data_IF_399979690140
#
_entry.id   IF_399979690140
#
_cell.length_a   1.000
_cell.length_b   1.000
_cell.length_c   1.000
_cell.angle_alpha   90.00
_cell.angle_beta   90.00
_cell.angle_gamma   90.00
#
_symmetry.space_group_name_H-M   'P 1'
#
loop_
_entity.id
_entity.type
_entity.pdbx_description
1 polymer ?
#
# COMPACT_ATOMS: atom_id res chain seq x y z
N UNK A 1 -16.12 -15.76 -5.14
CA UNK A 1 -15.04 -16.12 -3.83
C UNK A 1 -13.91 -15.59 -4.25
N UNK A 2 -13.44 -15.31 -3.30
CA UNK A 2 -11.80 -14.55 -4.32
C UNK A 2 -11.14 -15.69 -4.17
N UNK A 3 -10.17 -15.82 -5.26
CA UNK A 3 -9.20 -17.22 -5.23
C UNK A 3 -8.09 -16.61 -4.48
N UNK A 4 -7.54 -17.23 -3.17
CA UNK A 4 -6.67 -17.37 -1.80
C UNK A 4 -5.24 -17.97 -2.78
N UNK A 5 -5.63 -17.57 -4.13
CA UNK A 5 -3.94 -17.47 -4.64
C UNK A 5 -3.23 -16.52 -3.53
N UNK A 6 -1.88 -17.33 -3.88
CA UNK A 6 -1.11 -16.82 -2.64
C UNK A 6 -0.86 -15.22 -2.71
N UNK A 7 -1.17 -14.56 -2.40
CA UNK A 7 -1.07 -13.16 -2.81
C UNK A 7 -0.18 -12.43 -2.03
N UNK A 8 0.68 -12.99 -0.97
CA UNK A 8 2.12 -12.59 -0.64
C UNK A 8 3.02 -12.81 -2.03
N UNK A 9 3.04 -14.01 -2.60
CA UNK A 9 3.81 -14.09 -4.25
C UNK A 9 3.59 -13.12 -5.28
N UNK A 10 2.45 -12.88 -5.07
CA UNK A 10 1.93 -11.87 -5.76
C UNK A 10 2.35 -10.29 -5.80
N UNK A 11 2.09 -9.95 -4.38
CA UNK A 11 2.50 -8.76 -3.86
C UNK A 11 3.88 -8.61 -3.68
N UNK A 12 4.56 -9.67 -3.71
CA UNK A 12 6.46 -9.31 -3.84
C UNK A 12 6.91 -8.64 -4.55
N UNK A 13 6.85 -8.94 -6.54
CA UNK A 13 7.33 -8.40 -7.42
C UNK A 13 6.59 -7.50 -7.86
N UNK A 14 4.80 -7.12 -7.12
CA UNK A 14 4.88 -5.56 -7.47
C UNK A 14 5.55 -5.18 -6.39
N UNK A 15 5.76 -5.06 -5.16
CA UNK A 15 6.59 -3.78 -4.34
C UNK A 15 7.93 -3.39 -4.92
N UNK A 16 8.29 -5.10 -5.56
CA UNK A 16 10.12 -4.91 -6.00
C UNK A 16 9.96 -4.01 -7.02
N UNK A 17 8.76 -4.13 -8.02
CA UNK A 17 8.94 -3.08 -9.25
C UNK A 17 8.39 -1.59 -9.12
N UNK A 18 7.43 -1.24 -8.16
CA UNK A 18 6.88 0.02 -7.63
C UNK A 18 8.52 0.60 -7.20
N UNK A 19 8.70 -0.13 -6.10
CA UNK A 19 10.23 0.81 -5.54
C UNK A 19 11.01 0.71 -6.58
N UNK A 20 11.13 0.14 -7.49
CA UNK A 20 12.06 0.51 -8.51
C UNK A 20 11.90 1.52 -9.75
N UNK A 21 10.45 1.76 -9.80
CA UNK A 21 10.02 2.87 -10.15
C UNK A 21 10.26 4.32 -9.62
N UNK A 22 9.96 4.42 -8.42
CA UNK A 22 10.42 4.98 -7.37
C UNK A 22 11.51 6.03 -7.20
N UNK A 23 12.67 4.56 -6.88
CA UNK A 23 13.93 4.75 -7.04
C UNK A 23 14.29 5.43 -8.56
N UNK A 24 13.83 4.99 -9.68
CA UNK A 24 14.41 5.81 -10.85
C UNK A 24 14.23 7.29 -11.49
N UNK A 25 12.76 7.53 -10.52
CA UNK A 25 12.04 8.89 -10.23
C UNK A 25 12.75 9.75 -9.41
N UNK A 26 13.99 9.19 -8.36
CA UNK A 26 14.46 10.32 -7.79
C UNK A 26 15.98 10.11 -8.49
N UNK A 27 16.54 9.29 -9.38
CA UNK A 27 17.66 9.40 -10.18
C UNK A 27 18.39 8.37 -9.72
N UNK A 28 17.72 7.23 -8.63
CA UNK A 28 18.81 6.11 -8.41
C UNK A 28 18.49 4.85 -9.65
N UNK A 29 18.71 3.64 -9.44
CA UNK A 29 18.86 2.83 -10.17
C UNK A 29 18.45 1.38 -10.01
N UNK A 30 17.30 1.22 -11.06
CA UNK A 30 16.30 -0.42 -10.85
C UNK A 30 17.26 -1.05 -10.19
N UNK A 31 18.54 -2.00 -10.37
CA UNK A 31 19.27 -2.73 -10.22
C UNK A 31 19.52 -3.04 -8.70
N UNK A 32 19.58 -1.55 -8.36
CA UNK A 32 20.28 -1.52 -6.60
C UNK A 32 18.62 -1.65 -5.81
N UNK A 33 17.72 -1.49 -6.38
CA UNK A 33 15.87 -2.17 -5.82
C UNK A 33 15.98 -3.86 -6.03
N UNK A 34 16.05 -4.25 -7.24
CA UNK A 34 16.64 -5.42 -7.80
C UNK A 34 17.34 -6.64 -6.92
N UNK A 35 18.50 -6.07 -6.27
CA UNK A 35 19.43 -6.66 -5.61
C UNK A 35 19.12 -6.62 -4.19
N UNK A 36 20.25 -6.95 -3.44
CA UNK A 36 20.11 -7.27 -1.97
C UNK A 36 19.48 -6.38 -1.36
N UNK A 37 19.69 -5.15 -1.56
CA UNK A 37 19.45 -4.04 -0.66
C UNK A 37 17.90 -3.35 -0.62
N UNK A 38 16.91 -3.90 -1.88
CA UNK A 38 15.40 -3.96 -1.54
C UNK A 38 15.08 -5.24 -1.70
N UNK A 39 14.93 -6.23 -2.82
CA UNK A 39 14.27 -7.35 -2.89
C UNK A 39 15.02 -8.25 -1.82
N UNK A 40 16.33 -8.42 -1.25
CA UNK A 40 16.63 -9.24 -0.69
C UNK A 40 16.66 -9.03 0.71
N UNK A 41 16.07 -7.66 1.20
CA UNK A 41 16.39 -7.27 2.83
C UNK A 41 14.16 -7.09 2.67
N UNK A 42 13.94 -7.13 1.91
CA UNK A 42 12.37 -7.24 1.67
C UNK A 42 11.83 -8.80 2.02
N UNK A 43 12.59 -9.87 0.97
CA UNK A 43 12.68 -10.82 1.50
C UNK A 43 13.07 -11.84 2.11
N UNK A 44 13.93 -11.40 3.52
CA UNK A 44 13.56 -11.44 5.05
C UNK A 44 12.68 -10.82 6.00
N UNK A 45 12.75 -9.60 5.76
CA UNK A 45 11.69 -8.57 6.47
C UNK A 45 10.66 -9.19 6.42
N UNK A 46 9.61 -9.24 5.27
CA UNK A 46 8.29 -9.11 4.90
C UNK A 46 7.49 -10.82 5.91
N UNK A 47 8.17 -11.48 6.63
CA UNK A 47 7.89 -12.49 7.58
C UNK A 47 8.21 -12.58 8.66
N UNK A 48 8.94 -11.39 8.92
CA UNK A 48 9.73 -11.06 10.45
C UNK A 48 9.94 -9.26 10.67
N UNK A 49 8.90 -8.98 11.43
CA UNK A 49 9.36 -7.37 11.74
C UNK A 49 8.05 -6.78 12.23
N UNK A 50 8.32 -5.86 13.04
CA UNK A 50 7.23 -4.94 13.62
C UNK A 50 6.27 -4.43 12.75
N UNK A 51 6.26 -4.27 11.22
CA UNK A 51 5.33 -3.81 10.17
C UNK A 51 4.64 -4.81 9.92
N UNK A 52 4.58 -6.64 10.39
CA UNK A 52 4.07 -7.35 10.42
C UNK A 52 3.19 -7.60 11.24
N UNK A 53 3.21 -7.05 12.71
CA UNK A 53 2.16 -6.69 13.72
C UNK A 53 1.47 -5.87 13.48
N UNK A 54 1.88 -4.63 12.66
CA UNK A 54 0.91 -4.06 12.19
C UNK A 54 -0.33 -4.27 11.46
N UNK A 55 -0.04 -5.51 10.23
CA UNK A 55 -0.36 -5.70 9.22
C UNK A 55 -1.90 -6.78 9.91
N UNK A 56 -0.94 -7.79 10.82
CA UNK A 56 -1.76 -8.24 11.72
C UNK A 56 -3.02 -8.20 12.42
N UNK A 57 -3.35 -6.47 12.73
CA UNK A 57 -3.75 -5.88 14.01
C UNK A 57 -4.73 -5.33 12.98
N UNK A 58 -4.63 -4.63 11.65
CA UNK A 58 -5.09 -4.29 10.74
C UNK A 58 -6.30 -5.69 10.17
N UNK A 59 -5.28 -6.85 9.70
CA UNK A 59 -6.35 -7.98 9.56
C UNK A 59 -6.79 -8.49 10.64
N UNK A 60 -6.98 -8.05 11.74
CA UNK A 60 -8.05 -8.13 12.90
C UNK A 60 -9.31 -7.65 13.05
N UNK A 61 -9.25 -6.73 12.17
CA UNK A 61 -10.10 -5.62 12.06
C UNK A 61 -10.31 -4.21 12.62
N UNK A 62 -8.82 -3.90 13.11
CA UNK A 62 -8.59 -1.91 13.60
C UNK A 62 -8.21 -2.03 12.43
N UNK A 63 -8.55 -0.14 12.40
CA UNK A 63 -8.01 0.38 11.63
C UNK A 63 -6.50 0.88 11.71
N UNK A 64 -5.99 1.44 10.27
CA UNK A 64 -4.53 1.20 10.61
C UNK A 64 -3.90 2.61 11.27
N UNK A 65 -5.02 3.68 12.15
CA UNK A 65 -4.73 4.77 12.53
C UNK A 65 -4.51 3.90 14.36
N UNK A 66 -5.69 3.06 14.44
CA UNK A 66 -5.84 2.37 15.53
C UNK A 66 -4.56 1.24 15.99
N UNK A 67 -4.08 0.42 15.10
CA UNK A 67 -3.49 -0.43 14.92
C UNK A 67 -1.50 0.53 15.37
N UNK A 68 -1.66 1.70 14.41
CA UNK A 68 -0.45 2.16 14.91
C UNK A 68 -0.23 2.88 16.64
N UNK A 69 -1.60 3.28 16.95
CA UNK A 69 -1.52 3.69 18.72
C UNK A 69 -1.53 2.23 19.00
N UNK A 70 -1.75 1.37 19.30
CA UNK A 70 -1.93 0.33 20.12
C UNK A 70 -0.40 -0.23 20.18
N UNK A 71 0.42 0.13 18.86
CA UNK A 71 1.61 -0.78 18.82
C UNK A 71 2.76 0.09 19.41
N UNK A 72 2.65 1.36 19.25
CA UNK A 72 3.31 2.51 20.01
C UNK A 72 3.02 2.55 21.19
N UNK A 73 1.79 2.67 21.93
CA UNK A 73 1.53 2.28 23.11
C UNK A 73 2.03 1.41 23.57
N UNK A 74 2.40 0.19 23.26
CA UNK A 74 3.12 -0.92 23.31
C UNK A 74 5.04 -0.68 23.15
N UNK A 75 5.39 0.23 22.92
CA UNK A 75 6.43 0.48 22.75
C UNK A 75 7.24 -0.45 21.51
N UNK A 76 6.37 -0.19 20.72
CA UNK A 76 6.50 -0.78 19.18
C UNK A 76 6.78 -0.11 17.26
N UNK A 77 8.42 -0.03 17.59
CA UNK A 77 8.35 1.44 16.67
C UNK A 77 7.91 0.69 15.12
N UNK A 78 6.89 0.87 14.16
CA UNK A 78 6.44 0.71 13.17
C UNK A 78 6.85 1.78 12.14
N UNK A 79 8.07 1.24 11.85
CA UNK A 79 8.03 2.14 10.35
C UNK A 79 7.68 2.59 9.02
N UNK A 80 6.84 1.21 8.96
CA UNK A 80 6.14 1.07 7.42
C UNK A 80 5.43 2.31 7.55
N UNK A 81 4.41 2.73 9.08
CA UNK A 81 3.31 3.13 9.09
C UNK A 81 3.81 4.87 8.33
N UNK A 82 5.01 5.41 8.78
CA UNK A 82 5.05 6.63 8.08
C UNK A 82 5.99 6.34 6.43
N UNK A 83 6.68 5.46 6.58
CA UNK A 83 7.51 5.20 5.56
C UNK A 83 5.87 5.15 4.11
N UNK A 84 5.11 4.55 4.36
CA UNK A 84 4.07 4.49 3.27
C UNK A 84 3.14 6.31 3.14
N UNK A 85 3.22 6.95 4.08
CA UNK A 85 2.70 8.18 3.90
C UNK A 85 3.88 9.45 2.91
N UNK A 86 5.40 8.94 3.34
CA UNK A 86 6.00 9.51 2.75
C UNK A 86 6.55 8.98 1.33
N UNK A 87 6.30 7.73 0.91
CA UNK A 87 6.23 6.75 -0.18
C UNK A 87 4.92 7.86 -1.09
N UNK A 88 4.25 7.50 -0.76
CA UNK A 88 2.59 8.55 -1.44
C UNK A 88 2.49 9.57 -1.55
N UNK A 89 3.24 10.08 -1.04
CA UNK A 89 3.79 11.52 -1.36
C UNK A 89 4.94 11.72 -2.22
N UNK A 90 5.97 11.21 -1.91
CA UNK A 90 7.00 10.90 -3.47
C UNK A 90 6.45 10.19 -4.43
N UNK A 91 5.56 9.30 -4.79
CA UNK A 91 5.03 8.99 -5.89
C UNK A 91 3.92 9.94 -6.32
N UNK A 92 3.40 10.23 -5.68
CA UNK A 92 2.60 11.88 -6.34
C UNK A 92 3.30 12.66 -7.04
N UNK A 93 4.49 13.03 -6.37
CA UNK A 93 4.98 14.31 -6.65
C UNK A 93 5.77 13.42 -8.09
N UNK A 94 6.81 12.38 -8.12
CA UNK A 94 6.70 11.76 -9.39
C UNK A 94 6.39 11.46 -10.53
N UNK A 95 4.80 11.21 -10.84
CA UNK A 95 4.05 10.98 -12.04
C UNK A 95 3.62 12.52 -12.72
N UNK A 96 3.10 12.43 -14.14
CA UNK A 96 2.81 13.47 -14.58
C UNK A 96 1.65 14.00 -14.35
N UNK A 97 1.06 14.97 -13.79
CA UNK A 97 -0.28 15.09 -13.96
C UNK A 97 -1.49 14.43 -14.70
N UNK A 98 -1.34 14.21 -16.01
CA UNK A 98 -2.12 13.11 -16.86
C UNK A 98 -1.99 11.70 -15.90
N UNK A 99 -1.62 11.40 -15.17
CA UNK A 99 -1.20 9.68 -14.65
C UNK A 99 -2.04 9.97 -12.84
N UNK A 100 -1.96 8.64 -12.65
CA UNK A 100 -2.51 8.54 -11.03
C UNK A 100 -2.07 7.60 -10.38
N UNK A 101 -1.87 7.86 -9.43
CA UNK A 101 -0.88 7.13 -8.41
C UNK A 101 -1.24 5.61 -8.26
N UNK A 102 -2.54 5.48 -8.21
CA UNK A 102 -3.02 3.91 -8.38
C UNK A 102 -3.08 3.49 -9.50
N UNK A 103 -2.59 4.10 -10.61
CA UNK A 103 -2.18 3.32 -12.14
C UNK A 103 -0.91 3.21 -12.04
N UNK A 104 0.45 4.04 -11.71
CA UNK A 104 1.47 3.66 -11.73
C UNK A 104 2.21 2.78 -10.27
N UNK A 105 1.63 3.25 -9.32
CA UNK A 105 1.98 2.66 -8.11
C UNK A 105 0.79 2.16 -7.03
N UNK A 106 -0.33 0.52 -7.67
CA UNK A 106 -0.95 0.41 -7.31
C UNK A 106 -1.28 -0.16 -5.94
N UNK A 107 0.14 -0.77 -5.54
CA UNK A 107 0.19 -1.16 -4.49
C UNK A 107 0.38 -0.63 -2.97
N UNK A 108 1.26 0.60 -3.49
CA UNK A 108 1.23 1.76 -2.86
C UNK A 108 0.46 2.54 -2.40
N UNK A 109 -0.64 2.87 -3.56
CA UNK A 109 -1.81 3.21 -2.80
C UNK A 109 -2.67 2.64 -2.34
N UNK A 110 -2.85 1.32 -2.65
CA UNK A 110 -3.91 0.02 -1.43
C UNK A 110 -3.38 -0.07 -0.49
N UNK A 111 -2.00 0.01 0.19
CA UNK A 111 -1.37 0.70 1.58
C UNK A 111 -1.75 1.81 1.88
N UNK A 112 -1.54 2.48 1.41
CA UNK A 112 -1.89 3.93 1.71
C UNK A 112 -3.22 4.09 2.16
N UNK A 113 -4.40 3.89 1.45
CA UNK A 113 -5.76 3.49 1.39
C UNK A 113 -6.10 2.91 2.81
N UNK A 114 -5.37 1.64 2.82
CA UNK A 114 -5.52 0.85 4.11
C UNK A 114 -5.38 1.72 5.26
N UNK A 115 -3.96 2.30 5.13
CA UNK A 115 -3.77 2.46 6.22
C UNK A 115 -4.07 4.12 6.90
N UNK A 116 -4.54 5.00 6.10
CA UNK A 116 -4.55 6.15 6.43
C UNK A 116 -6.24 6.77 5.87
N UNK A 117 -6.98 5.69 4.81
CA UNK A 117 -8.21 5.90 4.88
C UNK A 117 -9.27 4.78 5.32
N UNK A 118 -8.91 4.06 5.84
CA UNK A 118 -9.54 3.25 6.16
C UNK A 118 -10.06 1.96 5.35
N UNK A 119 -9.54 2.16 3.83
CA UNK A 119 -10.04 0.97 2.96
C UNK A 119 -9.86 -0.33 3.52
N UNK A 120 -10.69 -1.23 3.21
CA UNK A 120 -10.27 -2.84 3.12
C UNK A 120 -9.15 -3.70 3.01
N UNK A 121 -8.73 -3.76 3.62
CA UNK A 121 -7.26 -4.68 3.05
C UNK A 121 -7.29 -5.37 2.27
N UNK A 122 -8.15 -6.52 2.25
CA UNK A 122 -8.41 -7.55 1.41
C UNK A 122 -8.44 -7.33 -0.13
N UNK A 123 -10.16 -6.16 -0.57
CA UNK A 123 -10.14 -5.85 -1.36
C UNK A 123 -9.34 -4.65 -1.99
N UNK A 124 -8.40 -3.70 -1.25
CA UNK A 124 -7.61 -2.96 -1.76
C UNK A 124 -6.77 -3.78 -2.33
N UNK A 125 -6.22 -4.82 -1.12
CA UNK A 125 -4.81 -5.68 -2.16
C UNK A 125 -5.35 -6.47 -3.45
N UNK A 126 -6.38 -7.00 -3.32
CA UNK A 126 -6.62 -7.62 -4.21
C UNK A 126 -7.07 -6.86 -5.63
N UNK A 127 -7.65 -6.07 -5.56
CA UNK A 127 -7.45 -4.71 -6.57
C UNK A 127 -6.38 -4.88 -6.97
N UNK A 128 -5.24 -4.06 -6.19
CA UNK A 128 -3.53 -3.67 -6.65
C UNK A 128 -2.81 -5.28 -7.48
N UNK A 129 -3.52 -5.90 -6.80
CA UNK A 129 -2.56 -7.33 -7.92
C UNK A 129 -3.15 -7.49 -9.12
N UNK A 130 -4.87 -7.05 -9.01
CA UNK A 130 -5.79 -7.84 -9.89
C UNK A 130 -6.01 -6.80 -11.09
N UNK A 131 -5.74 -5.15 -11.28
CA UNK A 131 -5.83 -4.01 -11.96
C UNK A 131 -7.16 -4.48 -12.05
N UNK A 132 -8.50 -4.86 -11.39
CA UNK A 132 -9.33 -4.42 -11.13
C UNK A 132 -9.66 -2.92 -10.56
N UNK A 133 -9.63 -2.14 -11.81
CA UNK A 133 -10.12 -0.60 -10.94
C UNK A 133 -11.35 -0.90 -10.70
N UNK A 134 -11.60 -0.04 -8.84
CA UNK A 134 -13.14 0.17 -8.81
C UNK A 134 -13.73 1.27 -9.59
N UNK A 135 -14.25 0.27 -10.46
CA UNK A 135 -15.37 1.09 -11.14
C UNK A 135 -16.58 0.90 -10.25
N UNK A 136 -16.90 2.07 -9.94
CA UNK A 136 -17.77 2.88 -9.44
C UNK A 136 -17.78 2.67 -8.11
N UNK A 137 -17.71 4.28 -7.06
CA UNK A 137 -18.32 4.22 -5.87
C UNK A 137 -19.28 5.04 -6.77
N UNK A 138 -20.49 5.32 -6.65
CA UNK A 138 -21.60 6.38 -6.54
C UNK A 138 -21.17 7.26 -5.72
N UNK A 139 -21.03 8.23 -6.45
CA UNK A 139 -21.08 9.81 -6.24
C UNK A 139 -22.62 9.77 -5.12
N UNK A 140 -22.90 10.72 -3.70
CA UNK A 140 -23.31 10.67 -2.95
C UNK A 140 -24.51 11.72 -4.29
N UNK A 141 -25.49 10.78 -4.96
CA UNK A 141 -26.40 12.35 -5.47
C UNK A 141 -27.30 13.12 -4.17
N UNK A 142 -26.78 14.10 -4.84
CA UNK A 142 -27.92 15.48 -4.09
C UNK A 142 -28.88 15.49 -4.69
N UNK A 143 -29.78 14.82 -3.54
CA UNK A 143 -31.25 14.72 -4.14
C UNK A 143 -31.65 16.38 -4.04
N UNK A 144 -32.06 16.60 -5.18
CA UNK A 144 -32.65 17.83 -5.34
C UNK A 144 -34.76 17.35 -5.72
N UNK A 145 -34.89 17.35 -4.20
CA UNK A 145 -36.70 16.66 -4.06
C UNK A 145 -37.47 17.20 -3.02
N UNK A 146 -37.92 18.20 -3.29
CA UNK A 146 -39.54 18.74 -1.86
C UNK A 146 -39.15 19.44 -0.87
N UNK A 147 -39.89 20.81 -0.44
CA UNK A 147 -40.97 21.25 -0.80
C UNK A 147 -40.35 22.84 -0.95
#
# INVERSE_FOLDING_TARGET
GLPHANMRAALFPLAVAEMGLLAESLGGRHETVAGLSGAGDLQVTVTSGRNRLLGERIGMGLSGAEAFRELTAAGTTTEGYLATDYGYRLARMSIQESESVDRQFPLLNALYAILYEDAPAMESLWQAVTGLASTDRPHPSSSPGSA
#
